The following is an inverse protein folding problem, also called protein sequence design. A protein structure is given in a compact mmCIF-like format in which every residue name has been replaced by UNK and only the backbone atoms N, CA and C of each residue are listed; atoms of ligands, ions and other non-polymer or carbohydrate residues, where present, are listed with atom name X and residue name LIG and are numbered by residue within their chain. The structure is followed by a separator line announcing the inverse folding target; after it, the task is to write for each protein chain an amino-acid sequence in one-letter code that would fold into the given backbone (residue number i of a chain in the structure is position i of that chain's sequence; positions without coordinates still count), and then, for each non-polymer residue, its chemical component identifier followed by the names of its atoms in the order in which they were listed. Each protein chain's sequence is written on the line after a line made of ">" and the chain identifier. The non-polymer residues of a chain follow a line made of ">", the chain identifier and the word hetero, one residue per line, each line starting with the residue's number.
data_IF_213564256203
#
_entry.id   IF_213564256203
#
_cell.length_a   1.000
_cell.length_b   1.000
_cell.length_c   1.000
_cell.angle_alpha   90.00
_cell.angle_beta   90.00
_cell.angle_gamma   90.00
#
_symmetry.space_group_name_H-M   'P 1'
#
loop_
_entity.id
_entity.type
_entity.pdbx_description
1 polymer ?
#
# COMPACT_ATOMS: atom_id res chain seq x y z
N UNK A 1 -21.95 7.63 -4.46
CA UNK A 1 -21.05 6.81 -5.18
C UNK A 1 -20.24 5.98 -3.37
N UNK A 2 -20.35 4.41 -4.98
CA UNK A 2 -19.87 3.33 -3.65
C UNK A 2 -18.59 3.04 -3.83
N UNK A 3 -17.95 2.52 -2.48
CA UNK A 3 -16.38 2.25 -2.29
C UNK A 3 -16.21 1.57 -1.18
N UNK A 4 -15.08 0.62 -0.95
CA UNK A 4 -14.65 -0.03 0.39
C UNK A 4 -13.58 1.05 1.20
N UNK A 5 -14.24 0.72 2.50
CA UNK A 5 -13.21 1.57 2.70
C UNK A 5 -12.09 0.69 3.46
N UNK A 6 -10.73 1.41 3.54
CA UNK A 6 -9.26 0.90 3.53
C UNK A 6 -8.89 1.21 5.40
N UNK A 7 -8.29 -0.09 5.22
CA UNK A 7 -7.58 -0.11 6.81
C UNK A 7 -7.95 -0.78 7.95
N UNK A 8 -9.45 -1.42 7.89
CA UNK A 8 -10.30 -2.26 8.21
C UNK A 8 -10.19 -3.72 8.50
N UNK A 9 -9.20 -4.35 8.18
CA UNK A 9 -8.98 -5.64 7.88
C UNK A 9 -7.58 -5.84 8.91
N UNK A 10 -7.07 -4.97 9.73
CA UNK A 10 -6.39 -4.82 10.71
C UNK A 10 -6.74 -4.35 11.86
N UNK A 11 -8.02 -4.34 12.28
CA UNK A 11 -8.91 -4.05 13.61
C UNK A 11 -9.54 -5.23 13.84
N UNK A 12 -9.63 -5.46 14.93
CA UNK A 12 -10.48 -6.65 15.64
C UNK A 12 -11.86 -6.11 15.98
N UNK A 13 -12.83 -5.17 15.03
CA UNK A 13 -13.81 -5.38 15.54
C UNK A 13 -14.80 -5.71 15.86
N UNK A 14 -15.49 -6.22 16.75
CA UNK A 14 -16.59 -7.29 17.25
C UNK A 14 -17.61 -6.31 17.38
N UNK A 15 -18.38 -5.72 16.66
CA UNK A 15 -19.22 -5.03 16.36
C UNK A 15 -19.87 -5.09 15.55
N UNK A 16 -21.68 -5.00 15.45
CA UNK A 16 -22.71 -5.20 14.44
C UNK A 16 -22.73 -3.69 14.30
N UNK A 17 -22.51 -3.72 12.89
CA UNK A 17 -23.15 -2.30 11.65
C UNK A 17 -24.11 -2.56 11.31
N UNK A 18 -24.82 -1.81 11.55
CA UNK A 18 -26.74 -1.68 10.61
C UNK A 18 -25.90 -1.47 9.23
N UNK A 19 -26.59 -1.96 7.96
CA UNK A 19 -26.87 -0.87 6.77
C UNK A 19 -27.78 0.05 6.80
N UNK A 20 -27.42 1.18 5.89
CA UNK A 20 -27.78 2.40 5.87
C UNK A 20 -27.64 3.33 7.43
N UNK A 21 -26.86 2.83 8.03
CA UNK A 21 -26.19 3.76 8.76
C UNK A 21 -25.21 4.95 8.11
N UNK A 22 -25.50 6.14 9.01
CA UNK A 22 -24.34 6.65 8.51
C UNK A 22 -23.36 7.07 9.26
N UNK A 23 -21.79 6.84 8.70
CA UNK A 23 -20.70 7.39 9.18
C UNK A 23 -20.62 9.23 9.57
N UNK A 24 -19.95 9.13 10.84
CA UNK A 24 -18.98 10.28 11.45
C UNK A 24 -17.91 10.34 10.30
N UNK A 25 -17.46 11.76 9.71
CA UNK A 25 -16.41 12.03 9.22
C UNK A 25 -15.29 12.88 9.66
N UNK A 26 -14.29 12.75 10.02
CA UNK A 26 -13.31 13.14 10.89
C UNK A 26 -12.44 13.48 9.80
N UNK A 27 -11.37 14.82 10.12
CA UNK A 27 -10.28 15.18 9.18
C UNK A 27 -9.29 14.21 10.44
N UNK A 28 -8.44 13.45 9.96
CA UNK A 28 -7.43 12.47 10.94
C UNK A 28 -5.65 12.96 10.14
N UNK A 29 -5.39 13.83 9.94
CA UNK A 29 -3.98 14.13 8.78
C UNK A 29 -2.51 13.47 9.94
N UNK A 30 -2.80 13.16 10.74
CA UNK A 30 -1.97 12.49 11.72
C UNK A 30 -2.04 11.33 11.63
N UNK A 31 -3.26 10.88 11.76
CA UNK A 31 -3.21 9.30 11.68
C UNK A 31 -4.00 8.88 13.38
N UNK A 32 -4.23 10.01 13.62
CA UNK A 32 -4.42 9.88 15.63
C UNK A 32 -5.44 8.37 15.66
N UNK A 33 -6.51 8.67 15.05
CA UNK A 33 -7.18 7.59 15.32
C UNK A 33 -6.94 5.83 15.09
N UNK A 34 -5.82 5.87 14.70
CA UNK A 34 -4.81 5.01 14.58
C UNK A 34 -3.85 4.36 15.70
N UNK A 35 -3.45 5.30 16.25
CA UNK A 35 -1.99 5.62 16.74
C UNK A 35 -0.87 5.81 16.07
N UNK A 36 -1.31 5.58 14.62
CA UNK A 36 0.33 5.50 13.74
C UNK A 36 0.05 6.65 13.27
N UNK A 37 1.38 7.50 13.05
CA UNK A 37 1.49 8.76 12.01
C UNK A 37 1.25 8.24 10.89
N UNK A 38 0.44 8.86 10.03
CA UNK A 38 0.49 8.55 8.45
C UNK A 38 0.72 10.18 7.90
N UNK A 39 1.76 10.05 6.70
CA UNK A 39 1.63 11.20 6.17
C UNK A 39 0.77 11.81 4.89
N UNK A 40 -0.53 11.74 4.94
CA UNK A 40 -1.75 11.85 4.23
C UNK A 40 -2.61 13.42 4.76
N UNK A 41 -1.96 14.02 4.62
CA UNK A 41 -2.61 15.28 4.77
C UNK A 41 -4.15 15.84 4.70
N UNK A 42 -4.60 15.05 3.60
CA UNK A 42 -6.03 15.04 3.32
C UNK A 42 -7.13 13.95 4.28
N UNK A 43 -6.00 13.27 5.04
CA UNK A 43 -6.73 11.93 5.40
C UNK A 43 -8.06 11.95 6.37
N UNK A 44 -9.32 11.66 5.79
CA UNK A 44 -10.76 11.32 6.68
C UNK A 44 -11.70 10.22 6.93
N UNK A 45 -10.63 10.07 8.30
CA UNK A 45 -11.31 9.21 9.49
C UNK A 45 -12.88 8.74 9.48
N UNK A 46 -13.22 7.58 9.29
CA UNK A 46 -15.07 7.70 9.52
C UNK A 46 -15.00 6.75 10.81
N UNK A 47 -15.99 7.05 11.46
CA UNK A 47 -16.49 6.78 12.84
C UNK A 47 -17.75 6.22 12.65
N UNK A 48 -18.56 5.38 13.73
CA UNK A 48 -19.57 4.57 13.69
C UNK A 48 -19.89 5.21 15.52
N UNK A 49 -20.97 5.69 15.92
CA UNK A 49 -21.31 6.23 16.93
C UNK A 49 -22.31 4.84 16.88
N UNK A 50 -22.57 3.99 18.34
CA UNK A 50 -22.77 2.66 18.52
C UNK A 50 -23.69 3.56 19.68
N UNK A 51 -25.47 4.05 19.50
CA UNK A 51 -26.27 4.40 20.56
C UNK A 51 -26.76 3.16 21.29
N UNK A 52 -26.33 2.91 22.77
CA UNK A 52 -26.92 2.22 23.46
C UNK A 52 -28.59 3.69 24.12
N UNK A 53 -29.66 2.07 23.65
CA UNK A 53 -30.53 2.37 23.84
C UNK A 53 -31.24 3.70 24.78
N UNK A 54 -31.83 4.71 24.21
CA UNK A 54 -33.10 4.83 24.69
C UNK A 54 -33.09 6.20 25.56
N UNK A 55 -32.02 6.36 26.60
CA UNK A 55 -31.96 7.60 27.22
C UNK A 55 -31.11 8.38 26.93
N UNK A 56 -30.92 9.71 26.22
CA UNK A 56 -30.36 10.80 26.39
C UNK A 56 -29.24 11.22 27.51
N UNK A 57 -28.75 10.78 27.64
CA UNK A 57 -27.05 11.12 28.85
C UNK A 57 -26.16 11.17 27.60
N UNK A 58 -25.22 12.34 27.47
CA UNK A 58 -24.54 12.49 26.62
C UNK A 58 -23.37 11.82 27.10
N UNK A 59 -23.42 11.18 28.20
CA UNK A 59 -22.21 10.39 28.59
C UNK A 59 -22.08 8.87 28.11
N UNK A 60 -22.51 8.19 26.87
CA UNK A 60 -22.68 6.80 26.24
C UNK A 60 -22.65 6.37 25.15
N UNK A 61 -22.28 7.37 24.22
CA UNK A 61 -22.13 6.89 22.96
C UNK A 61 -20.41 6.89 23.22
N UNK A 62 -20.64 5.42 22.34
CA UNK A 62 -18.75 5.02 22.27
C UNK A 62 -18.41 4.79 20.53
N UNK A 63 -17.43 5.85 20.33
CA UNK A 63 -17.41 6.08 18.96
C UNK A 63 -16.09 5.05 18.53
N UNK A 64 -16.70 4.45 17.72
CA UNK A 64 -15.84 2.93 16.92
C UNK A 64 -14.88 3.39 15.77
N UNK A 65 -14.14 3.85 15.25
CA UNK A 65 -13.17 4.64 14.21
C UNK A 65 -13.60 2.46 13.26
N UNK A 66 -14.14 3.18 12.53
CA UNK A 66 -14.21 2.51 11.55
C UNK A 66 -13.06 1.93 10.08
N UNK A 67 -12.47 3.26 9.72
CA UNK A 67 -11.54 2.91 8.85
C UNK A 67 -11.36 4.42 7.79
N UNK A 68 -10.78 4.51 7.40
CA UNK A 68 -10.15 5.62 6.42
C UNK A 68 -11.02 5.55 4.68
N UNK A 69 -11.32 6.83 4.22
CA UNK A 69 -11.77 7.11 3.15
C UNK A 69 -10.47 6.80 2.00
N UNK A 70 -10.74 5.96 1.04
CA UNK A 70 -9.63 5.71 0.03
C UNK A 70 -9.16 6.81 -0.49
N UNK A 71 -7.54 7.26 -0.61
CA UNK A 71 -6.69 8.24 -0.73
C UNK A 71 -7.53 8.92 -2.03
N UNK A 72 -7.72 8.47 -2.89
CA UNK A 72 -7.79 9.24 -4.26
C UNK A 72 -9.50 9.76 -3.99
N UNK A 73 -10.01 9.32 -2.84
CA UNK A 73 -11.45 10.01 -2.61
C UNK A 73 -11.18 10.90 -1.57
N UNK A 74 -10.36 11.21 -0.93
CA UNK A 74 -10.33 12.22 0.25
C UNK A 74 -10.23 13.84 0.21
N UNK A 75 -9.79 13.96 -1.32
CA UNK A 75 -10.13 15.69 -1.67
C UNK A 75 -11.09 15.78 -1.75
N UNK A 76 -11.80 15.17 -2.07
CA UNK A 76 -13.34 15.50 -2.37
C UNK A 76 -14.20 15.91 -0.91
N UNK A 77 -15.24 16.67 -1.50
CA UNK A 77 -16.36 17.16 0.11
C UNK A 77 -17.41 16.20 0.11
N UNK A 78 -17.23 15.29 0.94
CA UNK A 78 -18.33 14.66 1.79
C UNK A 78 -19.37 15.38 2.60
N UNK A 79 -20.86 15.01 1.86
CA UNK A 79 -21.79 15.71 2.80
C UNK A 79 -22.27 14.42 3.59
N UNK A 80 -22.47 13.09 3.45
CA UNK A 80 -22.53 11.74 3.77
C UNK A 80 -21.92 10.79 3.56
N UNK A 81 -21.63 9.88 4.40
CA UNK A 81 -21.26 8.27 4.41
C UNK A 81 -22.35 7.88 4.98
N UNK A 82 -22.57 6.63 4.10
CA UNK A 82 -24.06 6.12 4.59
C UNK A 82 -23.21 4.14 4.18
N UNK A 83 -23.52 3.51 5.18
CA UNK A 83 -22.66 1.74 4.95
C UNK A 83 -23.65 1.37 3.94
N UNK A 84 -23.21 0.88 3.36
CA UNK A 84 -24.83 -0.22 2.07
C UNK A 84 -24.40 -1.91 2.20
N UNK A 85 -22.76 -2.07 2.77
CA UNK A 85 -22.85 -3.26 2.84
C UNK A 85 -21.02 -3.46 4.07
N UNK A 86 -21.87 -4.85 5.09
CA UNK A 86 -20.92 -5.32 5.89
C UNK A 86 -20.15 -6.90 6.02
N UNK A 87 -19.11 -6.84 6.02
CA UNK A 87 -19.00 -8.62 5.85
C UNK A 87 -18.12 -8.70 6.86
N UNK A 88 -18.50 -10.33 7.44
CA UNK A 88 -18.10 -10.82 9.24
C UNK A 88 -16.69 -11.95 8.79
N UNK A 89 -16.12 -11.82 9.00
CA UNK A 89 -15.58 -13.34 9.27
C UNK A 89 -15.63 -13.73 11.09
N UNK A 90 -15.35 -15.03 11.43
CA UNK A 90 -15.54 -15.81 12.61
C UNK A 90 -14.14 -15.86 13.54
N UNK A 91 -13.13 -15.79 13.00
CA UNK A 91 -12.10 -15.68 13.90
C UNK A 91 -10.98 -13.92 13.47
N UNK A 92 -9.81 -13.94 14.05
CA UNK A 92 -9.09 -13.03 13.37
C UNK A 92 -8.57 -13.63 12.56
N UNK A 93 -7.73 -14.57 12.70
CA UNK A 93 -6.98 -15.29 11.70
C UNK A 93 -7.31 -15.56 10.32
N UNK A 94 -9.04 -15.47 10.38
CA UNK A 94 -9.41 -15.64 8.94
C UNK A 94 -9.34 -15.01 7.77
N UNK A 95 -8.73 -15.14 6.63
CA UNK A 95 -8.91 -14.28 5.77
C UNK A 95 -10.43 -14.07 4.56
N UNK A 96 -11.02 -15.12 4.97
CA UNK A 96 -12.30 -15.19 4.19
C UNK A 96 -13.53 -14.21 4.95
N UNK A 97 -14.34 -13.51 4.26
CA UNK A 97 -15.60 -13.10 4.80
C UNK A 97 -16.72 -14.59 4.77
N UNK A 98 -17.24 -14.57 5.96
CA UNK A 98 -17.81 -15.73 6.47
C UNK A 98 -19.76 -15.48 5.42
N UNK A 99 -19.76 -13.68 5.67
CA UNK A 99 -20.84 -13.55 5.18
C UNK A 99 -21.24 -11.84 5.52
N UNK A 100 -22.56 -11.69 4.87
CA UNK A 100 -22.68 -10.43 5.33
C UNK A 100 -23.59 -10.13 6.51
N UNK A 101 -23.97 -11.49 6.80
CA UNK A 101 -25.17 -11.67 8.16
C UNK A 101 -24.06 -11.77 9.56
N UNK A 102 -24.46 -10.82 10.55
CA UNK A 102 -23.52 -10.71 11.76
C UNK A 102 -24.33 -11.95 12.78
N UNK A 103 -23.02 -12.80 13.24
CA UNK A 103 -23.27 -13.71 14.10
C UNK A 103 -22.06 -12.99 15.46
N UNK A 104 -22.72 -13.21 16.88
CA UNK A 104 -22.53 -12.69 17.73
C UNK A 104 -21.01 -13.19 18.33
N UNK A 105 -19.79 -11.96 18.19
CA UNK A 105 -18.53 -12.55 18.37
C UNK A 105 -17.26 -12.55 17.10
N UNK A 106 -18.66 -12.33 15.59
CA UNK A 106 -17.47 -11.96 14.91
C UNK A 106 -17.24 -10.88 14.47
N UNK A 107 -15.88 -10.93 13.92
CA UNK A 107 -14.95 -9.76 13.46
C UNK A 107 -15.71 -9.14 12.50
N UNK A 108 -15.87 -7.84 11.80
CA UNK A 108 -15.88 -6.94 10.71
C UNK A 108 -14.53 -7.34 9.83
N UNK A 109 -14.80 -7.99 8.65
CA UNK A 109 -13.79 -8.27 7.38
C UNK A 109 -14.09 -7.33 6.86
N UNK A 110 -14.60 -6.56 6.30
CA UNK A 110 -14.76 -4.78 5.29
C UNK A 110 -16.10 -4.55 5.45
N UNK A 111 -16.25 -3.43 4.95
CA UNK A 111 -17.37 -2.39 4.60
C UNK A 111 -17.69 -1.64 3.15
N UNK A 112 -18.44 -1.90 3.07
CA UNK A 112 -18.81 -0.78 1.76
C UNK A 112 -19.47 0.46 2.46
N UNK A 113 -19.37 1.70 1.79
CA UNK A 113 -20.26 2.59 1.83
C UNK A 113 -20.74 3.66 0.58
N UNK A 114 -21.92 4.16 0.50
CA UNK A 114 -22.07 4.89 -0.49
C UNK A 114 -21.70 6.60 0.07
N UNK A 115 -20.80 7.20 -0.96
CA UNK A 115 -20.42 8.29 -0.48
C UNK A 115 -21.45 9.66 -1.53
N UNK A 116 -21.95 10.44 -0.33
CA UNK A 116 -22.92 11.74 -1.31
C UNK A 116 -22.03 12.83 -0.85
N UNK A 117 -21.51 13.57 -2.01
CA UNK A 117 -21.01 14.81 -2.02
C UNK A 117 -20.83 15.45 -3.26
N UNK A 118 -20.20 16.51 -3.71
CA UNK A 118 -19.61 16.77 -4.60
C UNK A 118 -18.23 16.06 -5.44
N UNK A 119 -18.21 15.22 -6.33
CA UNK A 119 -17.14 14.38 -6.52
C UNK A 119 -16.74 15.01 -7.93
N UNK A 120 -15.70 15.44 -7.95
CA UNK A 120 -15.11 15.77 -9.45
C UNK A 120 -14.02 14.50 -9.58
N UNK A 121 -14.87 13.69 -10.06
CA UNK A 121 -14.09 12.65 -10.69
C UNK A 121 -13.07 13.02 -11.76
N UNK A 122 -12.28 13.53 -11.58
CA UNK A 122 -11.15 13.46 -12.22
C UNK A 122 -10.66 12.37 -12.01
N UNK A 123 -10.67 11.01 -12.52
CA UNK A 123 -9.57 9.90 -13.09
C UNK A 123 -8.67 10.71 -13.50
N UNK A 124 -7.53 11.10 -12.67
CA UNK A 124 -5.62 10.77 -13.57
C UNK A 124 -5.73 10.13 -14.29
N UNK A 125 -5.31 10.54 -15.50
CA UNK A 125 -4.84 9.02 -16.29
C UNK A 125 -3.73 8.70 -15.72
N UNK A 126 -3.43 8.00 -14.57
CA UNK A 126 -2.21 7.55 -14.09
C UNK A 126 -2.10 8.31 -12.82
N UNK A 127 -1.17 7.97 -11.67
CA UNK A 127 -0.91 8.83 -10.51
C UNK A 127 0.03 9.81 -11.08
N UNK A 128 -0.18 11.10 -10.50
CA UNK A 128 0.56 11.90 -10.50
C UNK A 128 1.46 12.30 -9.11
N UNK A 129 2.27 13.12 -9.26
CA UNK A 129 3.17 13.36 -7.83
C UNK A 129 3.28 15.46 -8.42
N UNK A 130 2.87 16.37 -7.26
CA UNK A 130 3.76 17.57 -7.33
C UNK A 130 4.96 17.81 -6.30
N UNK A 131 5.33 18.13 -7.02
CA UNK A 131 7.21 18.82 -6.23
C UNK A 131 7.54 20.17 -6.70
N UNK A 132 7.42 21.25 -6.26
CA UNK A 132 8.47 22.41 -6.35
C UNK A 132 7.50 22.97 -6.96
N UNK A 133 5.84 22.93 -7.51
CA UNK A 133 5.23 23.25 -8.82
C UNK A 133 5.52 22.88 -10.08
N UNK A 134 5.65 22.05 -9.84
CA UNK A 134 6.23 20.71 -11.23
C UNK A 134 5.35 19.72 -11.21
N UNK A 135 4.76 19.07 -12.19
CA UNK A 135 3.98 17.81 -12.21
C UNK A 135 4.58 16.53 -12.25
N UNK A 136 4.79 15.27 -12.01
CA UNK A 136 5.68 14.46 -12.18
C UNK A 136 4.38 13.45 -12.24
N UNK A 137 4.54 12.61 -13.49
CA UNK A 137 4.11 11.25 -14.16
C UNK A 137 4.57 10.50 -12.82
N UNK A 138 3.68 9.45 -12.41
CA UNK A 138 4.23 7.95 -11.56
C UNK A 138 4.89 7.16 -12.47
N UNK A 139 5.90 6.41 -11.39
CA UNK A 139 7.18 5.40 -12.31
C UNK A 139 5.78 4.02 -12.55
N UNK A 140 5.46 3.61 -11.79
CA UNK A 140 4.18 2.84 -12.40
C UNK A 140 3.16 3.36 -13.46
N UNK A 141 2.60 4.70 -13.43
CA UNK A 141 2.16 4.96 -14.82
C UNK A 141 2.85 4.96 -15.92
N UNK A 142 4.18 5.49 -16.01
CA UNK A 142 4.58 5.30 -16.83
C UNK A 142 5.16 3.70 -17.31
N UNK A 143 5.81 2.95 -16.81
CA UNK A 143 6.27 2.16 -16.89
C UNK A 143 4.95 0.73 -17.33
N UNK A 144 3.97 1.63 -17.59
CA UNK A 144 2.46 0.76 -17.98
C UNK A 144 2.68 1.07 -19.42
N UNK A 145 3.40 1.69 -20.17
CA UNK A 145 3.40 1.94 -21.35
C UNK A 145 4.86 0.60 -21.65
N UNK A 146 5.68 0.49 -21.00
CA UNK A 146 6.73 -0.66 -21.01
C UNK A 146 6.10 -2.22 -21.82
N UNK A 147 6.69 -2.29 -22.62
CA UNK A 147 6.44 -3.77 -23.82
C UNK A 147 5.78 -4.57 -22.60
N UNK A 148 4.73 -5.27 -22.67
CA UNK A 148 4.88 -6.73 -21.76
C UNK A 148 3.98 -7.84 -22.67
N UNK A 149 4.14 -9.20 -22.42
CA UNK A 149 3.48 -9.79 -22.95
C UNK A 149 2.04 -10.54 -22.59
N UNK A 150 1.23 -9.91 -23.44
CA UNK A 150 -0.37 -10.32 -23.23
C UNK A 150 -0.72 -11.67 -23.24
N UNK A 151 0.38 -12.51 -24.38
CA UNK A 151 0.04 -13.57 -23.78
C UNK A 151 0.13 -14.12 -22.44
N UNK A 152 0.88 -13.98 -22.12
CA UNK A 152 1.56 -14.76 -20.80
C UNK A 152 0.53 -14.27 -19.57
N UNK A 153 -0.19 -13.07 -19.67
CA UNK A 153 -1.00 -12.66 -18.49
C UNK A 153 -2.49 -12.88 -18.60
N UNK A 154 -2.87 -13.49 -20.52
CA UNK A 154 -4.06 -14.05 -20.44
C UNK A 154 -4.03 -15.40 -19.91
N UNK A 155 -2.64 -16.15 -20.15
CA UNK A 155 -2.65 -17.32 -19.90
C UNK A 155 -2.92 -18.05 -18.46
N UNK A 156 -1.90 -17.11 -17.92
CA UNK A 156 -2.19 -17.25 -16.46
C UNK A 156 -3.72 -16.53 -15.79
N UNK A 157 -4.25 -15.65 -16.38
CA UNK A 157 -5.69 -15.15 -15.95
C UNK A 157 -6.43 -16.46 -16.18
N UNK A 158 -6.53 -17.36 -17.46
CA UNK A 158 -7.46 -18.19 -17.76
C UNK A 158 -6.86 -19.71 -16.67
N UNK A 159 -5.45 -19.27 -16.32
CA UNK A 159 -4.88 -20.35 -15.47
C UNK A 159 -5.47 -20.77 -14.12
N UNK A 160 -6.01 -19.56 -13.42
CA UNK A 160 -6.33 -19.19 -11.76
C UNK A 160 -7.53 -18.71 -11.37
N UNK A 161 -7.99 -18.32 -13.25
CA UNK A 161 -9.75 -18.13 -12.67
C UNK A 161 -10.56 -18.67 -13.88
N UNK A 162 -12.08 -18.62 -13.16
CA UNK A 162 -12.78 -19.65 -14.05
C UNK A 162 -14.00 -18.54 -14.64
N UNK A 163 -14.16 -17.19 -14.52
CA UNK A 163 -15.00 -16.23 -14.69
C UNK A 163 -14.26 -15.05 -14.46
N UNK A 164 -14.82 -13.95 -15.14
CA UNK A 164 -14.28 -12.80 -15.04
C UNK A 164 -14.82 -11.96 -13.54
N UNK A 165 -15.46 -12.39 -12.89
CA UNK A 165 -15.67 -11.94 -11.79
C UNK A 165 -14.98 -12.11 -10.96
N UNK A 166 -14.42 -13.40 -10.68
CA UNK A 166 -13.61 -14.51 -10.37
C UNK A 166 -11.97 -13.92 -9.91
N UNK A 167 -11.92 -13.31 -11.47
CA UNK A 167 -10.70 -12.69 -11.77
C UNK A 167 -10.65 -10.81 -11.17
N UNK A 168 -11.56 -10.36 -11.16
CA UNK A 168 -11.60 -9.33 -10.24
C UNK A 168 -10.98 -9.32 -8.66
N UNK A 169 -12.35 -10.34 -8.33
CA UNK A 169 -11.87 -10.46 -6.75
C UNK A 169 -10.24 -11.04 -6.69
N UNK A 170 -9.62 -12.08 -7.84
CA UNK A 170 -8.63 -12.67 -7.20
C UNK A 170 -7.62 -11.47 -7.48
N UNK A 171 -7.51 -10.25 -8.41
CA UNK A 171 -6.64 -9.53 -8.50
C UNK A 171 -6.85 -8.77 -7.25
N UNK A 172 -7.74 -7.81 -6.74
CA UNK A 172 -8.37 -7.29 -5.81
C UNK A 172 -7.51 -7.84 -4.23
N UNK A 173 -8.32 -9.26 -3.83
CA UNK A 173 -7.34 -10.24 -2.82
C UNK A 173 -5.48 -10.03 -3.11
N UNK A 174 -4.75 -10.27 -4.35
CA UNK A 174 -3.60 -10.19 -4.36
C UNK A 174 -2.87 -8.79 -4.41
N UNK A 175 -3.60 -7.94 -4.66
CA UNK A 175 -3.32 -6.29 -4.04
C UNK A 175 -3.58 -6.12 -2.44
N UNK A 176 -4.54 -6.42 -1.95
CA UNK A 176 -4.69 -6.25 -0.58
C UNK A 176 -3.42 -6.89 0.16
N UNK A 177 -3.39 -8.27 -0.05
CA UNK A 177 -2.41 -9.25 0.29
C UNK A 177 -0.55 -8.23 0.12
N UNK A 178 -0.86 -7.82 -1.05
CA UNK A 178 0.94 -7.40 -1.52
C UNK A 178 0.68 -6.16 -0.57
N UNK A 179 -0.36 -5.40 0.14
CA UNK A 179 -0.50 -4.20 0.46
C UNK A 179 -0.18 -4.43 1.99
N UNK A 180 -0.84 -5.58 2.92
CA UNK A 180 -0.22 -5.69 4.09
C UNK A 180 0.93 -6.47 4.00
N UNK A 181 1.28 -7.33 3.05
CA UNK A 181 3.34 -7.18 3.12
C UNK A 181 3.89 -5.89 3.56
N UNK A 182 3.47 -5.31 2.36
CA UNK A 182 4.59 -3.89 2.56
C UNK A 182 4.13 -3.18 3.99
N UNK A 183 2.95 -3.16 4.53
CA UNK A 183 2.75 -2.31 5.71
C UNK A 183 3.35 -3.27 6.53
N UNK A 184 3.92 -4.51 6.52
CA UNK A 184 4.29 -5.31 8.42
C UNK A 184 6.09 -4.83 7.96
N UNK A 185 6.34 -5.04 6.73
CA UNK A 185 7.85 -4.31 6.45
C UNK A 185 8.21 -3.24 6.91
N UNK A 186 7.42 -2.10 6.59
CA UNK A 186 7.39 -0.96 7.06
C UNK A 186 7.23 -1.19 8.37
N UNK A 187 6.68 -1.32 9.17
CA UNK A 187 5.91 -1.07 10.64
C UNK A 187 8.07 -1.83 11.03
N UNK A 188 8.22 -2.80 10.92
CA UNK A 188 9.33 -3.35 11.30
C UNK A 188 10.46 -2.95 11.17
N UNK A 189 10.75 -1.81 9.91
CA UNK A 189 11.97 -1.02 9.25
C UNK A 189 12.08 -0.07 10.25
N UNK A 190 10.65 1.00 10.35
CA UNK A 190 10.65 2.05 10.91
C UNK A 190 10.79 1.77 12.45
N UNK A 191 10.14 0.97 12.81
CA UNK A 191 10.81 0.22 14.59
C UNK A 191 12.01 0.03 14.59
N UNK A 192 12.86 -0.24 14.09
CA UNK A 192 14.49 -0.38 13.67
C UNK A 192 14.76 0.51 13.48
N UNK A 193 14.69 1.68 12.59
CA UNK A 193 15.23 3.33 12.53
C UNK A 193 15.15 3.48 14.00
N UNK A 194 13.96 3.43 14.39
CA UNK A 194 13.96 4.17 16.07
C UNK A 194 14.96 3.78 16.76
N UNK A 195 15.36 2.72 16.79
CA UNK A 195 15.84 1.30 17.75
C UNK A 195 17.38 2.40 17.27
N UNK A 196 17.53 2.15 16.14
CA UNK A 196 19.06 2.28 15.64
C UNK A 196 19.27 4.77 15.95
N UNK A 197 18.34 5.11 15.73
CA UNK A 197 18.47 6.57 15.97
C UNK A 197 18.62 6.73 17.04
N UNK A 198 18.09 5.90 18.29
CA UNK A 198 17.66 6.13 19.85
C UNK A 198 19.19 6.27 20.84
N UNK A 199 19.26 7.90 21.35
CA UNK A 199 20.62 8.30 22.01
C UNK A 199 20.04 8.10 23.46
N UNK A 200 18.66 7.42 23.94
CA UNK A 200 17.90 7.47 25.31
C UNK A 200 17.84 6.22 26.22
N UNK A 201 17.65 6.28 27.54
CA UNK A 201 17.01 5.66 28.35
C UNK A 201 15.82 4.58 27.53
N UNK A 202 15.11 5.38 26.63
CA UNK A 202 14.24 4.48 26.03
C UNK A 202 14.70 3.59 24.85
N UNK A 203 15.95 3.02 24.71
CA UNK A 203 16.33 2.33 24.08
C UNK A 203 16.04 1.02 24.01
N UNK A 204 16.17 0.49 24.89
CA UNK A 204 15.89 -1.13 25.32
C UNK A 204 14.11 -1.55 25.49
N UNK A 205 13.23 -0.39 25.35
CA UNK A 205 11.59 -0.45 25.21
C UNK A 205 11.75 -0.63 23.38
N UNK A 206 11.92 0.67 22.77
CA UNK A 206 12.57 -0.15 21.26
C UNK A 206 13.01 -1.22 20.95
N UNK A 207 14.05 -1.70 21.37
CA UNK A 207 14.20 -2.85 20.76
C UNK A 207 13.38 -3.97 21.49
N UNK A 208 12.64 -4.28 22.56
CA UNK A 208 11.71 -5.05 22.40
C UNK A 208 10.33 -4.80 21.73
N UNK A 209 10.44 -4.12 20.94
CA UNK A 209 9.34 -3.56 20.11
C UNK A 209 9.91 -4.18 18.67
N UNK A 210 10.62 -3.62 18.15
CA UNK A 210 11.50 -4.24 17.57
C UNK A 210 11.54 -5.81 16.91
N UNK A 211 11.78 -6.82 18.33
CA UNK A 211 11.92 -7.67 18.48
C UNK A 211 10.79 -8.39 17.97
N UNK A 212 9.74 -7.73 18.88
CA UNK A 212 8.43 -8.51 18.63
C UNK A 212 7.84 -8.19 17.54
N UNK A 213 8.35 -7.02 16.60
CA UNK A 213 7.57 -6.88 15.24
C UNK A 213 8.51 -7.72 14.16
N UNK A 214 9.95 -8.14 14.73
CA UNK A 214 10.14 -8.86 13.44
C UNK A 214 10.03 -10.55 13.51
N UNK A 215 9.55 -11.09 14.84
CA UNK A 215 9.02 -11.92 15.56
C UNK A 215 7.64 -12.07 14.75
N UNK A 216 6.91 -11.53 14.12
CA UNK A 216 5.42 -11.26 13.73
C UNK A 216 5.44 -11.12 12.20
N UNK A 217 6.73 -11.32 11.68
CA UNK A 217 6.48 -11.14 10.08
C UNK A 217 6.43 -12.62 9.59
N UNK A 218 5.62 -12.88 8.64
CA UNK A 218 5.62 -14.20 7.57
C UNK A 218 6.98 -14.74 7.78
N UNK A 219 6.88 -15.84 8.08
CA UNK A 219 8.59 -16.63 7.80
C UNK A 219 9.61 -16.37 6.29
N UNK A 220 9.25 -16.14 5.37
CA UNK A 220 9.92 -15.70 4.10
C UNK A 220 10.28 -14.48 4.05
N UNK A 221 9.43 -13.26 4.53
CA UNK A 221 10.06 -11.99 5.25
C UNK A 221 10.78 -11.96 5.66
N UNK A 222 10.84 -12.84 7.36
CA UNK A 222 11.67 -13.26 8.67
C UNK A 222 12.90 -13.74 8.05
N UNK A 223 13.24 -14.38 7.12
CA UNK A 223 14.14 -15.04 6.71
C UNK A 223 15.01 -14.37 5.81
N UNK A 224 14.37 -13.37 4.80
CA UNK A 224 14.86 -12.16 4.65
C UNK A 224 15.55 -11.27 5.21
N UNK A 225 14.90 -10.75 6.21
CA UNK A 225 15.65 -9.69 7.06
C UNK A 225 16.96 -9.94 7.73
N UNK A 226 16.87 -11.59 8.08
CA UNK A 226 17.94 -12.27 9.18
C UNK A 226 19.06 -12.87 8.15
N UNK A 227 19.01 -12.78 6.67
CA UNK A 227 19.78 -13.11 5.50
C UNK A 227 20.26 -11.45 5.53
N UNK A 228 19.81 -10.87 5.71
CA UNK A 228 20.59 -9.22 5.09
C UNK A 228 21.96 -8.83 6.67
N UNK A 229 22.02 -9.65 7.38
CA UNK A 229 22.88 -9.64 8.66
C UNK A 229 22.41 -8.12 9.24
N UNK A 230 23.78 -7.53 9.27
CA UNK A 230 23.68 -5.68 10.01
C UNK A 230 23.46 -5.20 8.48
N UNK A 231 22.87 -4.34 9.29
CA UNK A 231 22.01 -3.27 8.12
C UNK A 231 21.40 -2.30 9.10
N UNK A 232 22.10 -0.81 8.17
CA UNK A 232 21.11 0.90 8.88
C UNK A 232 19.98 0.70 7.60
N UNK A 233 18.51 1.35 8.81
CA UNK A 233 17.96 1.74 7.62
C UNK A 233 17.37 3.13 7.54
N UNK A 234 18.18 3.59 6.10
CA UNK A 234 18.51 4.65 5.70
C UNK A 234 17.13 5.89 5.69
N UNK A 235 15.75 5.52 4.80
CA UNK A 235 14.80 5.56 4.54
C UNK A 235 13.91 4.57 4.59
N UNK A 236 12.30 5.00 4.74
CA UNK A 236 11.29 3.85 4.54
C UNK A 236 10.38 4.31 3.29
N UNK A 237 9.54 4.06 2.62
CA UNK A 237 8.37 5.17 2.00
C UNK A 237 9.01 6.28 1.22
N UNK A 238 9.90 6.32 0.90
CA UNK A 238 10.66 7.83 0.49
C UNK A 238 10.06 7.98 -0.90
N UNK A 239 10.04 9.14 -0.98
CA UNK A 239 9.67 10.01 -2.48
C UNK A 239 10.73 10.59 -3.31
N UNK A 240 10.95 9.84 -4.46
CA UNK A 240 12.18 10.10 -5.09
C UNK A 240 11.70 11.05 -6.44
N UNK A 241 12.45 11.70 -7.04
CA UNK A 241 12.05 12.52 -8.38
C UNK A 241 13.04 12.64 -9.24
N UNK A 242 12.40 12.64 -10.81
CA UNK A 242 13.65 12.68 -11.87
C UNK A 242 12.96 14.17 -12.16
N UNK A 243 13.48 15.05 -12.42
CA UNK A 243 13.58 16.58 -13.14
C UNK A 243 13.36 16.55 -14.78
N UNK A 244 14.45 15.06 -15.55
CA UNK A 244 15.00 15.03 -16.57
C UNK A 244 13.37 14.68 -17.54
N UNK A 245 12.89 13.29 -16.76
CA UNK A 245 11.83 12.72 -17.05
C UNK A 245 10.71 13.21 -16.84
N UNK A 246 10.39 13.97 -15.94
CA UNK A 246 9.56 14.24 -14.79
C UNK A 246 8.50 13.00 -14.50
N UNK A 247 9.36 12.12 -13.99
CA UNK A 247 8.79 10.80 -13.45
C UNK A 247 9.33 11.02 -11.81
N UNK A 248 8.07 10.85 -10.88
CA UNK A 248 8.21 10.57 -9.32
C UNK A 248 7.95 9.31 -9.37
N UNK A 249 8.03 8.47 -8.30
CA UNK A 249 7.60 7.45 -6.92
C UNK A 249 8.01 7.35 -5.88
N UNK A 250 7.44 6.28 -4.70
CA UNK A 250 8.14 5.79 -3.46
C UNK A 250 8.99 4.58 -3.64
N UNK A 251 10.00 4.79 -3.09
CA UNK A 251 10.81 3.91 -2.91
C UNK A 251 10.69 2.91 -1.59
N UNK A 252 10.14 2.01 -1.47
CA UNK A 252 9.66 0.87 -0.30
C UNK A 252 10.76 1.23 0.86
N UNK A 253 11.84 0.64 0.74
CA UNK A 253 13.09 1.48 1.49
C UNK A 253 14.84 1.27 1.17
N UNK A 254 15.26 2.43 1.61
CA UNK A 254 17.01 2.17 1.25
C UNK A 254 17.32 2.21 2.81
N UNK A 255 18.31 0.86 2.25
CA UNK A 255 18.90 0.01 3.30
C UNK A 255 20.65 0.30 2.91
N UNK A 256 21.02 0.59 4.11
CA UNK A 256 22.33 0.61 4.37
C UNK A 256 23.22 -0.87 4.54
N UNK A 257 23.92 -1.83 3.88
CA UNK A 257 24.40 -3.09 4.04
C UNK A 257 25.82 -3.24 4.02
N UNK A 258 26.92 -3.28 4.58
CA UNK A 258 27.67 -3.72 4.37
C UNK A 258 28.96 -2.25 3.55
N UNK A 259 28.28 -0.94 3.74
CA UNK A 259 28.53 0.60 3.40
C UNK A 259 27.54 1.00 2.00
N UNK A 260 26.83 0.25 1.30
CA UNK A 260 26.05 0.24 0.09
C UNK A 260 24.95 0.69 0.18
N UNK A 261 25.02 1.95 -0.28
CA UNK A 261 23.26 1.92 -0.15
C UNK A 261 21.92 1.00 -1.16
N UNK A 262 21.57 0.62 -0.85
CA UNK A 262 20.57 0.06 -1.79
C UNK A 262 19.08 0.02 -1.69
N UNK A 263 18.55 0.87 -2.92
CA UNK A 263 17.79 0.88 -2.91
C UNK A 263 16.31 -0.25 -3.12
N UNK A 264 15.45 -0.61 -2.29
CA UNK A 264 14.56 -1.91 -2.12
C UNK A 264 13.11 -1.45 -2.66
N UNK A 265 12.85 -2.82 -3.53
CA UNK A 265 11.36 -2.77 -3.54
C UNK A 265 10.20 -4.27 -3.82
N UNK A 266 9.65 -4.29 -2.41
CA UNK A 266 9.24 -5.41 -2.21
C UNK A 266 8.04 -5.82 -3.55
N UNK A 267 7.40 -7.51 -3.53
CA UNK A 267 6.83 -8.03 -4.54
C UNK A 267 6.14 -9.28 -3.89
N UNK A 268 4.92 -9.41 -4.07
CA UNK A 268 4.27 -10.51 -3.52
C UNK A 268 4.17 -11.74 -4.51
N UNK A 269 4.42 -11.16 -6.08
CA UNK A 269 4.58 -12.10 -6.74
C UNK A 269 5.82 -13.36 -6.83
N UNK A 270 5.52 -14.37 -7.61
CA UNK A 270 6.57 -15.48 -7.63
C UNK A 270 7.91 -15.32 -8.11
N UNK A 271 8.18 -14.80 -9.09
CA UNK A 271 9.11 -13.98 -10.00
C UNK A 271 8.98 -12.69 -10.08
N UNK A 272 10.28 -11.80 -10.57
CA UNK A 272 10.79 -10.71 -11.13
C UNK A 272 10.23 -10.66 -12.45
N UNK A 273 9.49 -9.49 -12.41
CA UNK A 273 9.55 -9.32 -14.06
C UNK A 273 10.60 -7.71 -14.22
N UNK A 274 10.64 -7.85 -15.92
CA UNK A 274 11.52 -6.51 -16.45
C UNK A 274 11.38 -5.25 -15.97
N UNK A 275 9.97 -5.04 -15.47
CA UNK A 275 9.21 -3.70 -15.43
C UNK A 275 9.90 -3.29 -13.82
N UNK A 276 9.46 -4.22 -13.35
CA UNK A 276 9.92 -3.90 -11.86
C UNK A 276 11.34 -4.06 -11.29
N UNK A 277 12.26 -4.32 -12.19
CA UNK A 277 13.71 -3.96 -12.54
C UNK A 277 14.04 -2.64 -12.66
N UNK A 278 13.14 -2.59 -13.64
CA UNK A 278 13.40 -0.93 -13.92
C UNK A 278 12.71 0.41 -13.07
N UNK A 279 11.85 -0.41 -12.72
CA UNK A 279 10.91 0.45 -11.64
C UNK A 279 12.51 0.63 -10.32
N UNK A 280 12.70 -0.21 -9.74
CA UNK A 280 13.87 0.00 -8.43
C UNK A 280 15.44 0.44 -8.85
N UNK A 281 15.47 -0.16 -10.07
CA UNK A 281 16.88 0.91 -10.66
C UNK A 281 16.21 1.76 -10.91
N UNK A 282 15.72 2.35 -11.44
CA UNK A 282 15.29 3.91 -11.48
C UNK A 282 15.21 4.49 -9.90
N UNK A 283 14.24 4.28 -9.17
CA UNK A 283 14.46 4.46 -7.97
C UNK A 283 16.19 4.92 -7.58
N UNK A 284 17.01 3.78 -7.32
CA UNK A 284 18.24 3.66 -6.76
C UNK A 284 19.16 4.80 -7.60
N UNK A 285 18.77 5.31 -8.92
CA UNK A 285 19.40 6.20 -10.00
C UNK A 285 18.93 7.35 -8.95
N UNK A 286 17.46 8.01 -9.03
CA UNK A 286 16.96 8.83 -8.52
C UNK A 286 17.60 9.30 -7.31
N UNK A 287 17.74 8.07 -6.49
CA UNK A 287 18.28 8.65 -4.69
C UNK A 287 19.53 8.51 -4.77
N UNK A 288 20.32 8.24 -5.63
CA UNK A 288 21.99 8.22 -5.39
C UNK A 288 21.80 6.38 -4.75
N UNK A 289 21.40 5.61 -5.05
CA UNK A 289 21.89 4.29 -4.35
C UNK A 289 22.74 3.67 -5.03
N UNK A 290 24.21 2.93 -4.98
CA UNK A 290 24.82 2.06 -5.52
C UNK A 290 24.17 1.11 -6.44
N UNK A 291 23.42 0.52 -5.75
CA UNK A 291 22.37 -0.67 -6.27
C UNK A 291 20.34 -0.65 -6.32
N UNK A 292 19.95 -1.18 -6.74
CA UNK A 292 18.74 -1.55 -6.97
C UNK A 292 18.84 -2.90 -6.35
N UNK A 293 17.35 -3.18 -5.96
CA UNK A 293 17.07 -4.94 -5.52
C UNK A 293 15.74 -4.92 -5.22
N UNK A 294 14.43 -5.97 -6.38
CA UNK A 294 13.40 -6.20 -6.01
C UNK A 294 13.45 -7.91 -5.43
N UNK A 295 12.81 -7.38 -4.21
CA UNK A 295 12.72 -8.81 -3.64
C UNK A 295 11.03 -9.42 -3.39
N UNK A 296 10.96 -11.31 -4.27
CA UNK A 296 9.71 -11.21 -4.52
C UNK A 296 9.51 -12.55 -3.35
N UNK A 297 8.33 -11.99 -2.57
CA UNK A 297 8.55 -13.02 -1.77
C UNK A 297 7.27 -14.15 -1.78
N UNK A 298 6.74 -14.29 -2.87
CA UNK A 298 6.19 -15.16 -3.71
C UNK A 298 6.69 -16.64 -3.97
N UNK A 299 8.06 -16.19 -3.91
CA UNK A 299 9.26 -17.41 -4.61
C UNK A 299 8.91 -18.53 -3.94
N UNK A 300 9.12 -19.84 -5.19
CA UNK A 300 8.34 -21.23 -4.48
C UNK A 300 9.71 -21.74 -3.92
N UNK A 301 10.38 -21.60 -3.48
CA UNK A 301 12.04 -22.04 -3.27
C UNK A 301 11.81 -22.60 -1.46
N UNK A 302 12.90 -22.75 -1.01
CA UNK A 302 12.99 -23.40 0.67
C UNK A 302 13.15 -22.11 1.29
N UNK A 303 13.92 -20.74 0.95
CA UNK A 303 14.07 -19.29 1.43
C UNK A 303 12.59 -18.86 1.39
N UNK A 304 11.55 -19.09 0.62
CA UNK A 304 10.50 -18.17 0.50
C UNK A 304 10.36 -17.02 -0.26
N UNK A 305 11.71 -16.52 -0.66
CA UNK A 305 11.95 -15.56 -1.30
C UNK A 305 12.83 -15.59 -2.59
N UNK A 306 12.92 -14.91 -3.48
CA UNK A 306 13.85 -14.47 -4.01
C UNK A 306 14.76 -12.83 -4.19
N UNK A 307 16.00 -12.36 -4.71
CA UNK A 307 16.23 -11.22 -4.65
C UNK A 307 16.96 -10.91 -6.19
N UNK A 308 16.52 -9.97 -6.87
CA UNK A 308 17.07 -9.13 -8.13
C UNK A 308 17.77 -8.30 -8.33
N UNK A 309 18.82 -8.16 -8.08
CA UNK A 309 19.97 -7.00 -8.31
C UNK A 309 19.71 -6.44 -9.56
N UNK A 310 19.83 -4.92 -9.42
CA UNK A 310 19.34 -4.16 -10.48
C UNK A 310 20.57 -2.96 -10.32
N UNK A 311 21.32 -2.56 -11.60
CA UNK A 311 22.20 -1.71 -11.95
C UNK A 311 21.16 -0.20 -12.60
N UNK A 312 21.29 0.87 -11.30
CA UNK A 312 20.85 1.86 -11.49
C UNK A 312 20.95 2.38 -12.81
N UNK A 313 22.39 2.54 -12.97
CA UNK A 313 22.51 3.10 -15.02
C UNK A 313 22.15 2.69 -15.82
N UNK A 314 21.69 1.51 -16.26
CA UNK A 314 20.92 0.46 -16.51
C UNK A 314 19.49 0.60 -16.71
N UNK A 315 19.12 0.59 -15.72
CA UNK A 315 17.51 1.34 -15.59
C UNK A 315 17.17 2.62 -15.90
N UNK A 316 17.77 3.64 -15.62
CA UNK A 316 17.98 5.15 -15.75
C UNK A 316 18.19 5.24 -17.43
N UNK A 317 18.94 4.03 -18.59
CA UNK A 317 19.00 3.99 -19.61
C UNK A 317 17.46 3.45 -20.14
N UNK A 318 17.13 2.24 -19.57
CA UNK A 318 15.56 1.87 -20.43
C UNK A 318 15.27 3.19 -19.40
N UNK A 319 14.71 3.73 -18.83
CA UNK A 319 13.47 5.13 -18.87
C UNK A 319 14.07 5.47 -19.91
N UNK A 320 15.08 6.44 -20.28
CA UNK A 320 15.49 7.57 -21.11
C UNK A 320 15.00 6.88 -22.80
N UNK A 321 15.26 5.62 -23.25
CA UNK A 321 14.94 4.90 -24.33
C UNK A 321 13.14 4.88 -24.56
N UNK A 322 12.59 3.83 -23.11
CA UNK A 322 11.38 4.24 -23.12
C UNK A 322 10.07 5.66 -23.54
N UNK A 323 11.22 6.89 -22.91
CA UNK A 323 10.27 8.43 -22.96
C UNK A 323 11.20 8.83 -24.43
N UNK A 324 11.90 8.49 -24.96
CA UNK A 324 12.53 8.70 -26.29
C UNK A 324 11.48 8.21 -27.48
N UNK A 325 10.98 7.00 -26.79
CA UNK A 325 9.95 6.26 -27.93
C UNK A 325 8.57 6.90 -27.96
N UNK A 326 8.18 6.99 -26.45
CA UNK A 326 6.89 7.62 -26.40
C UNK A 326 6.73 8.88 -27.02
N UNK A 327 7.53 9.63 -26.65
CA UNK A 327 8.03 10.85 -27.47
C UNK A 327 7.91 10.70 -29.26
N UNK A 328 8.40 10.11 -29.82
CA UNK A 328 8.15 9.77 -31.08
C UNK A 328 7.08 9.13 -31.41
N UNK A 329 6.68 7.91 -31.00
CA UNK A 329 4.84 7.66 -31.01
C UNK A 329 3.97 9.13 -30.68
N UNK A 330 4.23 10.16 -29.78
CA UNK A 330 3.10 11.28 -30.14
C UNK A 330 3.64 11.71 -31.41
N UNK A 331 4.42 12.13 -31.71
CA UNK A 331 5.35 12.61 -33.12
C UNK A 331 4.92 12.16 -34.74
N UNK A 332 4.90 10.95 -34.69
CA UNK A 332 3.74 10.10 -35.74
C UNK A 332 2.97 10.15 -35.23
N UNK A 333 1.59 9.82 -34.60
CA UNK A 333 0.28 10.54 -34.44
C UNK A 333 0.01 11.66 -34.42
N UNK A 334 0.46 12.95 -34.74
CA UNK A 334 0.44 13.71 -35.03
C UNK A 334 -0.08 14.27 -36.44
N UNK A 335 -1.43 14.38 -36.96
CA UNK A 335 -2.19 14.72 -37.54
C UNK A 335 -2.51 13.92 -39.22
N UNK A 336 -3.96 13.86 -38.44
CA UNK A 336 -4.75 13.86 -40.04
C UNK A 336 -5.59 14.83 -39.78
#
# INVERSE_FOLDING_TARGET
>A
MKTKLTGISFRNLQIKIPVDTELIIKPDPLGKATGQVHTDPNALSLWYEERKDGNRSEDWNIDHFIGYIPKDLNQNVFKSVTVTQVWYKENQEGQQPVGSEYIEGAYVAGIEVECEGDFQITKPEGRTYEHKGKEFTSMTSFLKKYPSDPEHLITWALKNFDSPENYKTGLNLLADNGTAMHNQIEEYLIAKQNTDGSHSSKKEDLAEIEDSLLLQLPQNIYNFIVSLGDFEVISVEDRCYDDNLAIAGTCDAILKIKGMLIAFDWKSSKSVQQKHKVQVGGYADFMKCDLGAVVCFGAKNKQGYSVSKVCPKAARNCLTLLDELLTMEKTLTYKR
#
